data_IF_498586872475
#
_entry.id   IF_498586872475
#
_cell.length_a   1.000
_cell.length_b   1.000
_cell.length_c   1.000
_cell.angle_alpha   90.00
_cell.angle_beta   90.00
_cell.angle_gamma   90.00
#
_symmetry.space_group_name_H-M   'P 1'
#
loop_
_entity.id
_entity.type
_entity.pdbx_description
1 polymer ?
#
# COMPACT_ATOMS: atom_id res chain seq x y z
N UNK A 1 -9.45 6.03 -24.90
CA UNK A 1 -8.27 6.28 -24.07
C UNK A 1 -8.37 5.84 -22.56
N UNK A 2 -7.43 5.28 -22.20
CA UNK A 2 -7.87 5.10 -20.62
C UNK A 2 -7.14 6.25 -20.00
N UNK A 3 -8.24 6.96 -19.11
CA UNK A 3 -7.70 8.31 -18.17
C UNK A 3 -7.28 7.80 -16.58
N UNK A 4 -5.84 8.48 -16.69
CA UNK A 4 -5.56 8.52 -15.08
C UNK A 4 -6.12 9.28 -14.25
N UNK A 5 -6.93 9.13 -13.40
CA UNK A 5 -7.13 10.82 -12.50
C UNK A 5 -7.67 9.81 -10.67
N UNK A 6 -7.27 10.94 -10.06
CA UNK A 6 -8.22 11.24 -8.76
C UNK A 6 -9.49 11.75 -8.98
N UNK A 7 -10.07 10.71 -8.67
CA UNK A 7 -11.94 11.42 -7.98
C UNK A 7 -12.13 11.15 -6.70
N UNK A 8 -12.18 13.14 -6.16
CA UNK A 8 -12.26 12.84 -4.67
C UNK A 8 -13.67 12.98 -4.56
N UNK A 9 -14.43 12.72 -3.33
CA UNK A 9 -15.63 12.51 -3.09
C UNK A 9 -15.92 12.65 -1.27
N UNK A 10 -16.86 13.07 -0.68
CA UNK A 10 -17.34 12.93 0.53
C UNK A 10 -18.64 11.63 0.80
N UNK A 11 -17.83 10.67 1.24
CA UNK A 11 -18.70 9.71 1.65
C UNK A 11 -19.56 9.79 3.33
N UNK A 12 -20.44 9.21 3.17
CA UNK A 12 -21.37 9.06 4.34
C UNK A 12 -21.87 7.43 4.27
N UNK A 13 -21.67 6.73 5.62
CA UNK A 13 -22.24 5.67 5.87
C UNK A 13 -21.06 4.62 6.21
N UNK A 14 -21.08 3.73 6.18
CA UNK A 14 -19.68 2.36 6.79
C UNK A 14 -18.69 2.24 5.77
N UNK A 15 -17.90 2.61 6.75
CA UNK A 15 -16.45 2.16 5.35
C UNK A 15 -16.31 0.80 5.14
N UNK A 16 -16.81 -0.27 5.85
CA UNK A 16 -16.60 -1.52 5.62
C UNK A 16 -17.94 -1.64 4.46
N UNK A 17 -18.67 -1.18 3.88
CA UNK A 17 -20.34 -1.19 3.02
C UNK A 17 -19.45 -0.60 2.12
N UNK A 18 -18.53 0.51 2.01
CA UNK A 18 -18.05 1.38 0.99
C UNK A 18 -16.82 0.48 0.05
N UNK A 19 -15.66 -0.13 1.19
CA UNK A 19 -14.56 -0.69 0.66
C UNK A 19 -15.10 -2.46 -0.36
N UNK A 20 -16.35 -2.60 0.21
CA UNK A 20 -16.71 -4.21 0.03
C UNK A 20 -17.80 -4.42 -1.70
N UNK A 21 -17.87 -2.83 -1.65
CA UNK A 21 -18.35 -2.87 -3.02
C UNK A 21 -18.12 -1.95 -3.73
N UNK A 22 -16.78 -1.70 -3.64
CA UNK A 22 -15.73 -0.78 -4.61
C UNK A 22 -15.73 -1.26 -6.17
N UNK A 23 -16.06 -0.80 -7.37
CA UNK A 23 -15.38 -1.37 -8.15
C UNK A 23 -14.04 -1.66 -8.76
N UNK A 24 -14.10 -3.41 -8.95
CA UNK A 24 -12.99 -3.93 -8.51
C UNK A 24 -12.33 -3.95 -10.00
N UNK A 25 -12.54 -3.00 -10.96
CA UNK A 25 -11.79 -2.71 -11.62
C UNK A 25 -11.69 -1.06 -12.11
N UNK A 26 -10.50 -1.01 -12.58
CA UNK A 26 -10.20 0.70 -12.36
C UNK A 26 -10.11 1.30 -11.37
N UNK A 27 -10.56 1.18 -10.54
CA UNK A 27 -10.04 1.71 -8.94
C UNK A 27 -8.30 1.14 -8.65
N UNK A 28 -7.40 1.69 -8.86
CA UNK A 28 -5.94 1.28 -8.21
C UNK A 28 -6.16 1.45 -6.80
N UNK A 29 -6.06 2.75 -6.52
CA UNK A 29 -5.96 3.05 -4.84
C UNK A 29 -7.14 3.49 -4.54
N UNK A 30 -7.55 3.61 -2.83
CA UNK A 30 -8.37 4.13 -2.20
C UNK A 30 -8.13 4.42 -0.73
N UNK A 31 -8.18 6.11 -0.12
CA UNK A 31 -8.06 6.57 0.87
C UNK A 31 -8.88 7.46 1.14
N UNK A 32 -9.43 7.06 2.93
CA UNK A 32 -11.33 7.47 3.30
C UNK A 32 -10.12 8.48 4.50
N UNK A 33 -10.08 9.59 4.59
CA UNK A 33 -9.76 10.69 5.58
C UNK A 33 -10.97 11.56 6.65
N UNK A 34 -11.23 11.24 7.08
CA UNK A 34 -12.60 11.45 7.89
C UNK A 34 -14.11 11.29 7.02
N UNK A 35 -14.33 12.09 6.50
CA UNK A 35 -15.62 11.65 5.38
C UNK A 35 -14.92 11.90 4.06
N UNK A 36 -13.82 12.43 3.81
CA UNK A 36 -13.24 12.70 2.42
C UNK A 36 -12.83 10.98 1.90
N UNK A 37 -13.06 10.96 0.97
CA UNK A 37 -12.54 9.27 0.03
C UNK A 37 -12.34 10.15 -1.01
N UNK A 38 -10.97 9.32 -1.47
CA UNK A 38 -10.38 9.73 -2.67
C UNK A 38 -9.64 8.57 -3.27
N UNK A 39 -10.09 8.40 -4.43
CA UNK A 39 -10.18 6.92 -5.29
C UNK A 39 -8.99 7.69 -6.55
N UNK A 40 -7.98 6.72 -6.83
CA UNK A 40 -7.12 6.32 -7.71
C UNK A 40 -8.15 5.61 -8.90
N UNK A 41 -7.72 6.14 -10.16
CA UNK A 41 -8.35 5.46 -10.91
C UNK A 41 -8.07 5.38 -12.51
N UNK A 42 -7.97 4.17 -13.16
CA UNK A 42 -7.04 4.09 -14.35
C UNK A 42 -8.12 3.41 -15.48
N UNK A 43 -9.04 3.60 -16.05
CA UNK A 43 -10.23 3.48 -17.20
C UNK A 43 -10.69 4.59 -18.01
N UNK A 44 -11.25 3.75 -19.00
CA UNK A 44 -11.90 4.70 -20.14
C UNK A 44 -13.35 4.65 -20.39
N UNK A 45 -13.73 3.89 -18.99
CA UNK A 45 -15.08 4.00 -18.37
C UNK A 45 -15.36 4.88 -17.48
N UNK A 46 -14.83 6.38 -17.32
CA UNK A 46 -14.74 7.25 -15.74
C UNK A 46 -16.18 7.37 -15.54
N UNK A 47 -16.87 7.49 -16.61
CA UNK A 47 -18.52 7.90 -16.23
C UNK A 47 -19.20 7.20 -15.83
N UNK A 48 -18.93 5.69 -15.71
CA UNK A 48 -19.46 4.07 -15.08
C UNK A 48 -19.16 4.09 -14.09
N UNK A 49 -17.69 4.50 -13.66
CA UNK A 49 -17.15 4.60 -11.95
C UNK A 49 -17.55 5.43 -11.19
N UNK A 50 -17.69 6.83 -11.66
CA UNK A 50 -18.08 8.07 -11.10
C UNK A 50 -20.07 7.68 -11.03
N UNK A 51 -20.83 7.17 -11.69
CA UNK A 51 -21.96 6.39 -11.30
C UNK A 51 -22.18 5.40 -10.03
N UNK A 52 -21.19 4.37 -10.09
CA UNK A 52 -20.93 3.52 -9.46
C UNK A 52 -20.92 4.07 -8.36
N UNK A 53 -19.64 5.18 -7.67
CA UNK A 53 -19.23 5.74 -6.65
C UNK A 53 -20.52 6.14 -6.34
N UNK A 54 -21.25 6.99 -6.99
CA UNK A 54 -22.36 7.80 -6.22
C UNK A 54 -23.27 6.85 -5.41
N UNK A 55 -23.65 5.73 -6.65
CA UNK A 55 -25.20 4.47 -6.05
C UNK A 55 -24.48 4.06 -4.65
N UNK A 56 -22.99 3.88 -4.36
CA UNK A 56 -22.60 3.47 -3.10
C UNK A 56 -22.56 4.60 -1.76
N UNK A 57 -23.10 6.05 -2.06
CA UNK A 57 -23.13 6.57 -1.05
C UNK A 57 -21.73 7.72 -1.04
N UNK A 58 -21.54 7.74 -2.04
CA UNK A 58 -20.27 8.75 -2.21
C UNK A 58 -20.67 9.84 -3.41
N UNK A 59 -20.56 11.45 -2.60
CA UNK A 59 -21.15 12.33 -3.08
C UNK A 59 -20.11 13.49 -3.65
N UNK A 60 -20.21 14.57 -3.99
CA UNK A 60 -19.68 15.75 -4.90
C UNK A 60 -18.46 15.54 -5.58
N UNK A 61 -18.32 14.22 -6.10
CA UNK A 61 -17.35 13.28 -7.30
C UNK A 61 -16.68 14.81 -8.02
N UNK A 62 -15.58 15.14 -7.41
CA UNK A 62 -14.53 16.14 -8.24
C UNK A 62 -13.37 15.58 -9.01
N UNK A 63 -13.51 15.25 -10.45
CA UNK A 63 -11.89 15.05 -11.13
C UNK A 63 -10.84 16.11 -10.44
N UNK A 64 -10.05 15.03 -9.94
CA UNK A 64 -8.59 16.03 -10.06
C UNK A 64 -7.82 15.72 -10.55
N UNK A 65 -6.95 16.81 -11.44
CA UNK A 65 -5.53 16.26 -12.70
C UNK A 65 -4.88 15.64 -11.11
N UNK A 66 -4.44 13.82 -11.91
CA UNK A 66 -3.38 13.90 -11.04
C UNK A 66 -1.93 13.96 -11.36
N UNK A 67 -1.30 14.43 -10.64
CA UNK A 67 0.30 14.77 -10.44
C UNK A 67 0.18 13.51 -9.96
N UNK A 68 1.58 12.94 -10.69
CA UNK A 68 2.36 11.70 -10.10
C UNK A 68 2.75 12.58 -9.24
N UNK A 69 2.47 12.70 -7.96
CA UNK A 69 3.38 12.61 -6.89
C UNK A 69 3.69 11.11 -6.56
N UNK A 70 5.23 11.84 -5.87
CA UNK A 70 5.67 9.64 -5.15
C UNK A 70 4.80 9.75 -4.31
N UNK A 71 4.94 8.39 -3.32
CA UNK A 71 3.92 8.61 -2.05
C UNK A 71 5.40 7.96 -1.27
N UNK A 72 5.51 7.95 -0.10
CA UNK A 72 6.31 7.93 0.96
C UNK A 72 5.81 7.75 2.51
N UNK A 73 6.15 7.34 3.11
CA UNK A 73 5.54 7.20 4.77
C UNK A 73 5.64 8.61 5.40
N UNK A 74 5.04 8.75 6.39
CA UNK A 74 4.91 10.35 7.56
C UNK A 74 5.96 10.27 8.28
N UNK A 75 6.73 8.67 8.40
CA UNK A 75 7.68 8.50 9.56
C UNK A 75 8.24 7.45 9.10
N UNK A 76 9.15 6.77 10.00
CA UNK A 76 9.62 5.36 9.76
C UNK A 76 8.89 4.59 10.51
N UNK A 77 8.61 3.23 10.35
CA UNK A 77 7.97 2.11 10.66
C UNK A 77 8.55 1.31 11.09
N UNK A 78 8.11 0.32 12.39
CA UNK A 78 8.77 -1.06 12.41
C UNK A 78 7.62 -1.89 12.72
N UNK A 79 7.37 -3.39 12.18
CA UNK A 79 6.72 -3.83 12.27
C UNK A 79 7.22 -5.37 12.76
N UNK A 80 6.63 -6.41 13.22
CA UNK A 80 6.43 -7.94 13.36
C UNK A 80 5.51 -8.66 13.22
N UNK A 81 5.45 -10.05 12.51
CA UNK A 81 4.05 -10.52 12.69
C UNK A 81 3.96 -11.13 14.26
N UNK A 82 2.85 -11.64 14.30
CA UNK A 82 2.44 -12.17 15.89
C UNK A 82 3.63 -13.42 16.48
N UNK A 83 4.34 -14.44 15.57
CA UNK A 83 4.72 -15.29 15.86
C UNK A 83 6.29 -14.51 16.21
N UNK A 84 7.14 -13.63 15.49
CA UNK A 84 8.03 -13.08 15.23
C UNK A 84 9.25 -13.60 14.37
N UNK A 85 8.64 -14.38 13.53
CA UNK A 85 9.25 -15.18 12.76
C UNK A 85 9.96 -13.67 11.55
N UNK A 86 9.64 -12.71 11.31
CA UNK A 86 9.67 -11.45 10.25
C UNK A 86 9.74 -10.33 11.27
N UNK A 87 10.64 -9.42 11.06
CA UNK A 87 10.72 -7.91 11.70
C UNK A 87 10.99 -7.35 10.10
N UNK A 88 10.12 -6.41 9.84
CA UNK A 88 10.32 -5.55 8.47
C UNK A 88 10.47 -3.97 9.25
N UNK A 89 11.43 -2.77 8.71
CA UNK A 89 11.74 -1.65 9.31
C UNK A 89 11.59 -1.07 8.04
N UNK A 90 10.39 -0.11 7.69
CA UNK A 90 10.55 1.23 6.85
C UNK A 90 10.89 2.46 7.13
N UNK A 91 11.26 3.28 6.16
CA UNK A 91 12.11 4.18 6.22
C UNK A 91 11.55 5.49 5.22
N UNK A 92 10.81 6.46 5.36
CA UNK A 92 10.45 7.30 4.12
C UNK A 92 11.68 8.23 3.39
N UNK A 93 11.75 8.21 2.79
CA UNK A 93 12.42 8.79 1.00
C UNK A 93 12.06 9.68 0.13
N UNK A 94 12.17 10.27 -0.25
CA UNK A 94 11.52 11.19 -1.52
C UNK A 94 12.97 11.36 -2.56
N UNK A 95 13.75 9.73 -3.01
CA UNK A 95 14.52 10.33 -3.72
C UNK A 95 14.24 9.87 -5.39
N UNK A 96 12.86 9.52 -5.40
CA UNK A 96 12.01 8.94 -6.81
C UNK A 96 12.59 7.61 -6.88
N UNK A 97 13.38 7.21 -6.60
CA UNK A 97 14.09 5.46 -6.24
C UNK A 97 13.46 4.12 -6.07
N UNK A 98 11.87 4.31 -5.49
CA UNK A 98 11.24 3.34 -5.58
C UNK A 98 11.38 2.89 -4.15
N UNK A 99 11.05 1.13 -4.59
CA UNK A 99 11.00 0.18 -2.88
C UNK A 99 12.39 -0.09 -3.00
N UNK A 100 13.35 0.04 -2.01
CA UNK A 100 14.77 0.09 -1.99
C UNK A 100 14.90 -0.88 -0.73
N UNK A 101 15.68 -2.21 -0.94
CA UNK A 101 15.96 -3.07 0.21
C UNK A 101 17.43 -2.89 0.98
N UNK A 102 17.40 -2.01 1.70
CA UNK A 102 19.15 -2.00 1.96
C UNK A 102 19.58 -3.07 2.85
N UNK A 103 19.02 -4.04 3.19
CA UNK A 103 19.69 -5.19 4.10
C UNK A 103 18.22 -6.34 4.01
N UNK A 104 18.79 -7.40 3.91
CA UNK A 104 18.11 -8.97 4.62
C UNK A 104 18.97 -9.62 6.12
N UNK A 105 18.66 -9.52 7.22
CA UNK A 105 19.39 -9.77 8.53
C UNK A 105 18.88 -10.99 8.97
N UNK A 106 19.62 -11.91 8.81
CA UNK A 106 19.47 -13.47 9.63
C UNK A 106 20.74 -13.98 10.11
N UNK A 107 20.28 -14.55 11.37
CA UNK A 107 21.57 -15.68 11.61
C UNK A 107 21.82 -16.94 10.78
N UNK A 108 20.77 -17.48 10.11
CA UNK A 108 20.21 -18.44 9.14
C UNK A 108 20.86 -18.06 7.73
N UNK A 109 20.86 -19.57 7.16
CA UNK A 109 21.29 -18.87 5.51
C UNK A 109 19.98 -19.34 5.07
N UNK A 110 20.34 -18.60 4.32
CA UNK A 110 18.62 -18.99 3.01
C UNK A 110 19.49 -18.80 1.53
N UNK A 111 18.97 -19.94 0.54
CA UNK A 111 19.38 -19.15 -0.96
C UNK A 111 18.74 -17.80 -1.04
N UNK A 112 19.64 -17.34 -2.28
CA UNK A 112 19.32 -15.86 -2.86
C UNK A 112 17.69 -16.09 -3.57
N UNK A 113 16.79 -17.19 -3.91
CA UNK A 113 15.88 -17.24 -4.86
C UNK A 113 14.67 -17.16 -3.80
N UNK A 114 15.03 -17.52 -2.18
CA UNK A 114 14.25 -17.45 -0.83
C UNK A 114 13.70 -16.03 -1.01
N UNK A 115 15.21 -15.10 -0.45
CA UNK A 115 15.22 -13.61 -0.42
C UNK A 115 14.56 -13.04 -1.40
N UNK A 116 14.58 -12.87 -2.79
CA UNK A 116 13.92 -12.71 -3.77
C UNK A 116 12.65 -12.54 -3.71
N UNK A 117 11.72 -14.02 -2.89
CA UNK A 117 10.28 -14.01 -2.77
C UNK A 117 9.47 -13.03 -1.75
N UNK A 118 10.85 -13.27 -0.84
CA UNK A 118 10.62 -12.12 0.57
C UNK A 118 10.27 -10.61 0.29
N UNK A 119 11.62 -10.34 -0.13
CA UNK A 119 11.63 -8.88 -0.93
C UNK A 119 10.24 -8.68 -2.11
N UNK A 120 9.81 -9.47 -2.74
CA UNK A 120 8.76 -9.54 -3.64
C UNK A 120 7.34 -9.53 -3.02
N UNK A 121 7.34 -9.80 -1.83
CA UNK A 121 6.04 -10.23 -0.85
C UNK A 121 6.07 -8.76 -0.86
N UNK A 122 7.30 -8.41 0.12
CA UNK A 122 6.99 -7.08 0.79
C UNK A 122 6.67 -5.45 0.03
N UNK A 123 7.33 -5.77 -1.45
CA UNK A 123 7.39 -4.51 -2.25
C UNK A 123 5.70 -5.00 -2.54
N UNK A 124 5.12 -5.96 -2.60
CA UNK A 124 3.66 -5.88 -2.99
C UNK A 124 2.72 -5.65 -2.52
N UNK A 125 2.88 -5.65 -0.72
CA UNK A 125 2.28 -4.99 -0.18
C UNK A 125 2.56 -3.58 0.16
N UNK A 126 3.30 -3.22 -0.11
CA UNK A 126 4.00 -1.27 -0.04
C UNK A 126 3.22 -1.10 -1.60
N UNK A 127 3.34 -1.59 -2.31
CA UNK A 127 2.28 -0.99 -3.68
C UNK A 127 1.12 -1.18 -3.83
N UNK A 128 0.62 -1.92 -2.95
CA UNK A 128 -1.10 -1.85 -2.53
C UNK A 128 -1.42 -1.06 -1.66
N UNK A 129 -0.01 -0.73 -0.41
CA UNK A 129 -0.62 0.63 0.36
C UNK A 129 -0.23 2.01 -0.18
N UNK A 130 0.04 1.67 -1.99
CA UNK A 130 0.22 3.41 -2.41
C UNK A 130 1.36 3.76 -2.21
N UNK A 131 2.30 3.08 -1.25
CA UNK A 131 3.60 3.98 -1.11
C UNK A 131 4.61 3.50 -3.08
N UNK A 132 5.41 4.21 -3.16
CA UNK A 132 6.37 4.55 -4.54
C UNK A 132 7.77 4.72 -3.69
N UNK A 133 7.93 4.80 -2.60
CA UNK A 133 9.31 5.37 -2.17
C UNK A 133 9.51 4.98 -0.84
N UNK A 134 10.42 4.20 -0.49
CA UNK A 134 10.87 3.33 0.76
C UNK A 134 11.83 2.55 0.77
N UNK A 135 12.74 3.20 2.05
CA UNK A 135 13.80 2.30 2.26
C UNK A 135 13.47 1.39 3.11
N UNK A 136 13.62 0.02 2.88
CA UNK A 136 13.31 -0.53 4.05
C UNK A 136 14.63 -2.29 4.57
N UNK A 137 14.34 -3.08 5.55
CA UNK A 137 15.48 -3.45 5.75
C UNK A 137 14.25 -4.60 6.58
N UNK A 138 14.87 -5.86 6.16
CA UNK A 138 13.98 -7.16 6.70
C UNK A 138 14.95 -7.84 7.15
N UNK A 139 14.41 -8.66 8.94
CA UNK A 139 15.25 -9.35 9.49
C UNK A 139 14.19 -10.86 9.58
N UNK A 140 14.61 -11.96 9.00
CA UNK A 140 14.07 -13.42 9.58
C UNK A 140 14.83 -14.28 10.78
N UNK A 141 14.15 -13.99 11.64
CA UNK A 141 14.55 -14.87 13.21
C UNK A 141 14.34 -16.14 13.11
N UNK A 142 13.43 -16.61 12.76
CA UNK A 142 12.70 -18.53 11.89
C UNK A 142 13.50 -18.75 10.83
N UNK A 143 13.47 -20.62 11.26
CA UNK A 143 13.93 -21.32 10.03
C UNK A 143 12.71 -22.03 9.44
N UNK A 144 11.40 -21.57 9.84
CA UNK A 144 10.36 -21.78 9.02
C UNK A 144 9.90 -22.11 7.59
N UNK A 145 8.77 -22.70 7.41
CA UNK A 145 9.02 -22.80 6.24
C UNK A 145 8.62 -21.50 5.15
N UNK A 146 8.91 -21.74 3.59
CA UNK A 146 8.87 -20.59 2.99
C UNK A 146 7.76 -19.77 2.93
N UNK A 147 6.14 -20.16 3.16
CA UNK A 147 5.08 -20.03 2.90
C UNK A 147 4.62 -19.23 4.00
N UNK A 148 5.14 -19.52 5.60
CA UNK A 148 4.80 -19.24 6.21
C UNK A 148 5.98 -17.92 7.04
N UNK A 149 7.19 -17.76 6.14
CA UNK A 149 8.25 -16.89 5.97
C UNK A 149 7.67 -15.43 5.39
N UNK A 150 6.92 -15.80 4.27
CA UNK A 150 5.90 -14.98 3.12
C UNK A 150 4.57 -14.49 3.73
N UNK A 151 4.01 -15.28 4.57
CA UNK A 151 2.86 -14.24 5.06
C UNK A 151 3.05 -13.68 6.09
N UNK A 152 4.22 -14.15 7.37
CA UNK A 152 4.55 -12.69 8.61
C UNK A 152 5.43 -11.97 7.77
N UNK A 153 5.93 -12.09 6.74
CA UNK A 153 6.56 -10.99 5.91
C UNK A 153 5.53 -9.92 5.35
N UNK A 154 4.36 -10.41 5.30
CA UNK A 154 3.50 -9.53 4.91
C UNK A 154 2.37 -8.86 5.87
N UNK A 155 2.23 -9.61 7.24
CA UNK A 155 1.78 -9.10 8.44
C UNK A 155 2.70 -8.02 8.65
N UNK A 156 4.14 -8.59 9.09
CA UNK A 156 5.47 -7.40 9.23
C UNK A 156 5.51 -5.99 8.27
N UNK A 157 4.86 -6.34 7.03
CA UNK A 157 5.62 -4.62 6.89
C UNK A 157 3.98 -4.29 6.84
N UNK A 158 2.80 -4.97 6.83
CA UNK A 158 1.66 -3.76 6.81
C UNK A 158 1.29 -3.43 8.40
N UNK A 159 1.96 -4.00 9.19
CA UNK A 159 2.53 -3.68 10.80
C UNK A 159 3.08 -2.01 11.06
N UNK A 160 4.27 -2.39 10.26
CA UNK A 160 5.20 -1.13 9.94
C UNK A 160 4.46 -0.02 9.22
N UNK A 161 4.00 -0.63 8.10
CA UNK A 161 2.95 0.68 7.70
C UNK A 161 1.93 1.63 8.51
N UNK A 162 1.29 1.02 9.32
CA UNK A 162 0.72 1.12 10.11
C UNK A 162 1.11 2.19 11.37
N UNK A 163 2.73 1.57 11.88
CA UNK A 163 3.32 2.36 12.58
C UNK A 163 3.95 3.13 12.24
N UNK A 164 4.02 3.21 10.93
CA UNK A 164 4.63 4.79 10.26
C UNK A 164 3.82 6.21 10.33
N UNK A 165 2.45 6.17 11.03
CA UNK A 165 1.75 6.94 11.08
C UNK A 165 1.43 7.80 10.05
N UNK A 166 0.87 6.88 8.76
CA UNK A 166 0.71 7.10 7.78
C UNK A 166 1.04 7.22 6.25
N UNK A 167 0.63 7.72 5.00
CA UNK A 167 1.38 8.36 3.97
C UNK A 167 1.36 9.70 3.64
N UNK A 168 2.32 10.08 2.91
CA UNK A 168 2.78 11.45 2.40
C UNK A 168 2.86 11.38 1.32
N UNK A 169 2.59 12.61 0.41
CA UNK A 169 2.95 12.74 -1.21
C UNK A 169 4.42 13.69 -1.30
N UNK A 170 5.35 13.16 -1.41
CA UNK A 170 6.54 13.86 -1.96
C UNK A 170 6.33 14.10 -3.68
N UNK A 171 7.54 15.30 -3.89
CA UNK A 171 7.08 16.20 -5.53
C UNK A 171 8.63 15.23 -5.83
#
# INVERSE_FOLDING_TARGET
MKHTVALSGSFQGSSEALFRNLPKEGVIHSSLIGREVVFRVRSDRLDEIKSHLSSIGVENISILEWRESGMTLSGSGLGSDDAGVVEVSLIPTASGEGFRQLAVLSELSFERSFLLKVKGRVEDVLEDAGLTDVLYTVRIKSDSQLEEILDAASIATLNAVFDASGVIAID
#
